data_IF_691177657051
#
_entry.id   IF_691177657051
#
_cell.length_a   1.000
_cell.length_b   1.000
_cell.length_c   1.000
_cell.angle_alpha   90.00
_cell.angle_beta   90.00
_cell.angle_gamma   90.00
#
_symmetry.space_group_name_H-M   'P 1'
#
loop_
_entity.id
_entity.type
_entity.pdbx_description
1 polymer ?
#
# COMPACT_ATOMS: atom_id res chain seq x y z
N UNK A 1 -12.60 6.50 -15.03
CA UNK A 1 -13.73 5.26 -15.07
C UNK A 1 -12.62 3.99 -14.46
N UNK A 2 -12.08 4.02 -16.04
CA UNK A 2 -11.34 2.71 -15.77
C UNK A 2 -10.17 2.46 -14.85
N UNK A 3 -9.07 3.29 -13.94
CA UNK A 3 -8.30 3.76 -12.60
C UNK A 3 -9.44 3.05 -11.57
N UNK A 4 -10.37 3.76 -11.42
CA UNK A 4 -11.19 3.68 -10.50
C UNK A 4 -12.25 1.99 -10.14
N UNK A 5 -12.34 1.51 -11.24
CA UNK A 5 -12.34 0.00 -10.94
C UNK A 5 -11.82 -1.13 -11.35
N UNK A 6 -10.88 -0.61 -11.40
CA UNK A 6 -9.60 -1.33 -11.33
C UNK A 6 -9.25 -1.79 -9.82
N UNK A 7 -8.58 -3.53 -9.76
CA UNK A 7 -8.16 -3.85 -8.84
C UNK A 7 -7.03 -3.38 -7.93
N UNK A 8 -6.23 -2.75 -8.70
CA UNK A 8 -5.06 -2.14 -8.57
C UNK A 8 -4.57 -1.40 -9.63
N UNK A 9 -3.99 0.20 -8.77
CA UNK A 9 -4.11 1.31 -9.70
C UNK A 9 -2.42 1.94 -9.68
N UNK A 10 -1.94 2.11 -9.98
CA UNK A 10 -0.73 2.51 -10.27
C UNK A 10 -0.22 4.03 -11.22
N UNK A 11 -0.02 5.14 -10.73
CA UNK A 11 -0.03 6.38 -11.16
C UNK A 11 1.55 7.02 -10.57
N UNK A 12 2.00 7.43 -11.98
CA UNK A 12 3.36 7.98 -12.37
C UNK A 12 3.06 9.04 -11.86
N UNK A 13 4.19 9.82 -10.82
CA UNK A 13 4.29 11.23 -10.08
C UNK A 13 4.22 12.05 -11.13
N UNK A 14 3.77 13.26 -11.20
CA UNK A 14 3.99 14.57 -11.89
C UNK A 14 3.62 14.05 -13.77
N UNK A 15 3.30 12.79 -13.88
CA UNK A 15 2.61 12.47 -15.38
C UNK A 15 1.65 11.57 -15.45
N UNK A 16 1.04 11.52 -14.82
CA UNK A 16 -0.19 10.39 -14.39
C UNK A 16 -1.37 11.49 -14.00
N UNK A 17 -2.52 11.50 -14.68
CA UNK A 17 -3.61 12.69 -13.68
C UNK A 17 -4.85 11.62 -13.99
N UNK A 18 -5.61 11.75 -13.20
CA UNK A 18 -6.73 11.41 -13.42
C UNK A 18 -8.33 12.42 -12.98
N UNK A 19 -9.01 12.75 -13.62
CA UNK A 19 -10.05 13.78 -13.02
C UNK A 19 -11.18 13.48 -13.85
N UNK A 20 -12.41 13.62 -13.84
CA UNK A 20 -13.83 13.35 -14.71
C UNK A 20 -13.68 15.08 -15.64
N UNK A 21 -13.61 16.07 -15.18
CA UNK A 21 -13.22 17.52 -15.70
C UNK A 21 -12.01 18.08 -15.70
N UNK A 22 -11.51 18.20 -16.56
CA UNK A 22 -9.80 18.72 -16.32
C UNK A 22 -10.16 20.34 -16.08
N UNK A 23 -8.63 21.10 -15.69
CA UNK A 23 -8.77 22.44 -15.05
C UNK A 23 -9.48 23.40 -16.25
N UNK A 24 -9.57 23.58 -17.28
CA UNK A 24 -10.51 24.06 -18.05
C UNK A 24 -11.68 24.44 -18.00
N UNK A 25 -12.56 22.91 -18.32
CA UNK A 25 -13.85 22.84 -17.87
C UNK A 25 -14.01 23.16 -16.13
N UNK A 26 -13.77 22.97 -15.52
CA UNK A 26 -13.40 23.17 -14.00
C UNK A 26 -13.68 24.83 -14.01
N UNK A 27 -12.77 25.68 -14.70
CA UNK A 27 -12.46 26.79 -14.49
C UNK A 27 -13.76 27.55 -15.21
N UNK A 28 -14.63 27.15 -16.37
CA UNK A 28 -15.45 27.13 -16.92
C UNK A 28 -16.72 26.90 -15.89
N UNK A 29 -16.91 25.97 -15.59
CA UNK A 29 -17.92 25.62 -14.95
C UNK A 29 -18.18 26.41 -13.19
N UNK A 30 -16.84 26.33 -12.64
CA UNK A 30 -16.98 26.91 -11.19
C UNK A 30 -16.40 28.39 -11.49
N UNK A 31 -15.23 28.77 -11.82
CA UNK A 31 -14.70 30.13 -12.24
C UNK A 31 -13.11 29.53 -11.15
N UNK A 32 -13.13 28.69 -10.26
CA UNK A 32 -12.08 27.95 -10.41
C UNK A 32 -10.69 27.68 -10.91
N UNK A 33 -9.82 28.20 -9.81
CA UNK A 33 -8.51 28.09 -11.32
C UNK A 33 -7.24 27.04 -10.70
N UNK A 34 -7.05 25.66 -11.37
CA UNK A 34 -6.35 25.09 -10.13
C UNK A 34 -5.28 23.76 -11.43
N UNK A 35 -4.13 23.66 -11.15
CA UNK A 35 -3.55 22.69 -12.32
C UNK A 35 -3.68 21.38 -12.01
N UNK A 36 -3.13 20.96 -13.21
CA UNK A 36 -3.67 19.49 -13.12
C UNK A 36 -2.91 18.50 -12.24
N UNK A 37 -1.97 18.51 -11.58
CA UNK A 37 -1.48 18.07 -10.80
C UNK A 37 -1.95 18.16 -9.43
N UNK A 38 -2.67 19.16 -8.85
CA UNK A 38 -3.52 19.70 -7.52
C UNK A 38 -4.79 18.80 -8.15
N UNK A 39 -5.65 18.83 -8.99
CA UNK A 39 -6.65 18.65 -9.05
C UNK A 39 -6.84 16.87 -9.44
N UNK A 40 -5.91 16.35 -9.79
CA UNK A 40 -6.09 15.07 -9.93
C UNK A 40 -4.36 14.11 -9.91
N UNK A 41 -3.64 14.87 -10.04
CA UNK A 41 -2.14 14.16 -10.01
C UNK A 41 -1.57 13.11 -9.12
N UNK A 42 -0.67 12.38 -9.07
CA UNK A 42 -0.24 11.34 -8.68
C UNK A 42 -0.12 11.18 -7.52
N UNK A 43 0.07 12.73 -6.70
CA UNK A 43 0.04 12.79 -4.95
C UNK A 43 -1.28 12.61 -4.54
N UNK A 44 -1.99 13.78 -4.99
CA UNK A 44 -3.92 13.48 -4.96
C UNK A 44 -4.39 13.01 -4.50
N UNK A 45 -4.24 11.56 -5.87
CA UNK A 45 -4.88 10.57 -5.47
C UNK A 45 -4.17 9.22 -4.73
N UNK A 46 -3.12 9.36 -4.46
CA UNK A 46 -1.90 8.15 -3.95
C UNK A 46 -2.30 8.16 -2.30
N UNK A 47 -2.63 9.99 -2.05
CA UNK A 47 -2.42 10.28 -0.72
C UNK A 47 -3.71 10.25 -0.39
N UNK A 48 -4.55 11.53 -0.52
CA UNK A 48 -6.23 12.18 -0.23
C UNK A 48 -7.10 11.34 -0.91
N UNK A 49 -7.34 10.73 -2.06
CA UNK A 49 -8.40 10.29 -2.55
C UNK A 49 -8.69 8.96 -2.46
N UNK A 50 -7.01 7.86 -2.32
CA UNK A 50 -7.04 6.87 -2.13
C UNK A 50 -7.39 5.85 -3.44
N UNK A 51 -7.34 6.73 -4.71
CA UNK A 51 -7.90 6.07 -6.01
C UNK A 51 -6.59 5.41 -6.49
N UNK A 52 -5.42 6.10 -6.44
CA UNK A 52 -4.30 5.12 -6.57
C UNK A 52 -3.39 4.76 -5.53
N UNK A 53 -3.13 3.04 -5.81
CA UNK A 53 -2.92 2.19 -4.67
C UNK A 53 -1.48 2.51 -4.78
N UNK A 54 -0.91 2.67 -5.77
CA UNK A 54 0.80 2.65 -5.83
C UNK A 54 1.14 4.14 -6.53
N UNK A 55 2.13 4.60 -5.99
CA UNK A 55 2.86 5.95 -6.54
C UNK A 55 4.17 5.93 -7.15
N UNK A 56 4.43 6.10 -8.16
CA UNK A 56 5.56 5.94 -9.16
C UNK A 56 6.36 6.81 -9.33
N UNK A 57 7.71 6.85 -8.92
CA UNK A 57 8.26 8.05 -9.34
C UNK A 57 8.61 8.56 -11.04
N UNK A 58 8.65 6.85 -11.67
CA UNK A 58 8.68 7.00 -12.86
C UNK A 58 8.39 5.93 -13.71
N UNK A 59 8.34 5.88 -14.86
CA UNK A 59 8.28 4.65 -15.56
C UNK A 59 8.74 3.68 -15.87
N UNK A 60 10.03 3.18 -14.88
CA UNK A 60 11.02 2.05 -14.86
C UNK A 60 10.20 1.44 -13.52
N UNK A 61 9.94 2.53 -12.15
CA UNK A 61 9.66 1.97 -10.94
C UNK A 61 7.95 2.07 -10.97
N UNK A 62 7.87 2.26 -12.01
CA UNK A 62 5.89 1.84 -12.27
C UNK A 62 5.66 0.38 -12.52
N UNK A 63 6.92 0.05 -13.56
CA UNK A 63 7.14 -1.14 -14.40
C UNK A 63 7.48 -2.54 -12.56
N UNK A 64 8.25 -1.90 -12.16
CA UNK A 64 8.91 -2.52 -10.85
C UNK A 64 7.90 -2.96 -10.16
N UNK A 65 6.92 -1.97 -9.77
CA UNK A 65 5.83 -1.90 -9.13
C UNK A 65 4.67 -3.18 -9.95
N UNK A 66 4.32 -3.08 -10.85
CA UNK A 66 3.57 -4.04 -11.63
C UNK A 66 4.23 -5.60 -11.64
N UNK A 67 5.24 -5.52 -11.40
CA UNK A 67 6.22 -6.63 -11.90
C UNK A 67 5.88 -7.46 -10.28
N UNK A 68 6.21 -6.41 -9.21
CA UNK A 68 5.81 -6.50 -7.75
C UNK A 68 4.54 -7.60 -7.50
N UNK A 69 3.31 -6.47 -7.64
CA UNK A 69 1.94 -7.03 -7.57
C UNK A 69 1.77 -8.52 -8.55
N UNK A 70 2.39 -8.42 -9.86
CA UNK A 70 2.36 -9.66 -10.90
C UNK A 70 2.88 -10.89 -9.61
N UNK A 71 3.57 -10.71 -9.17
CA UNK A 71 4.55 -11.57 -8.35
C UNK A 71 3.87 -12.43 -7.08
N UNK A 72 2.94 -10.98 -6.72
CA UNK A 72 2.06 -11.30 -5.17
C UNK A 72 0.64 -11.92 -5.36
N UNK A 73 0.20 -11.81 -6.60
CA UNK A 73 -1.11 -12.79 -7.52
C UNK A 73 -0.51 -14.31 -7.62
N UNK A 74 -0.80 -14.92 -6.36
CA UNK A 74 -0.56 -16.18 -6.72
C UNK A 74 -1.09 -17.11 -6.85
N UNK A 75 -0.60 -18.41 -8.28
CA UNK A 75 -1.23 -19.69 -8.38
C UNK A 75 -1.59 -20.31 -6.82
N UNK A 76 -3.03 -20.54 -6.84
CA UNK A 76 -3.44 -21.50 -5.44
C UNK A 76 -2.30 -22.29 -5.03
N UNK A 77 -2.35 -22.40 -3.40
CA UNK A 77 -0.82 -22.14 -2.65
C UNK A 77 -0.94 -23.99 -2.88
N UNK A 78 0.12 -24.15 -3.30
CA UNK A 78 0.39 -25.81 -2.92
C UNK A 78 1.14 -25.73 -1.70
N UNK A 79 -0.04 -26.50 -0.90
CA UNK A 79 0.63 -26.00 0.68
C UNK A 79 2.05 -27.37 0.54
N UNK A 80 2.70 -27.37 -0.25
CA UNK A 80 4.05 -27.98 0.38
C UNK A 80 5.01 -26.73 1.15
N UNK A 81 5.73 -27.09 2.04
CA UNK A 81 6.35 -26.58 3.09
C UNK A 81 7.66 -26.30 1.81
N UNK A 82 7.68 -25.57 1.08
CA UNK A 82 9.27 -25.17 0.08
C UNK A 82 9.86 -24.90 1.46
N UNK A 83 10.97 -24.69 0.83
CA UNK A 83 12.45 -24.06 1.54
C UNK A 83 12.11 -22.64 1.24
N UNK A 84 11.74 -21.89 2.59
CA UNK A 84 11.23 -20.94 3.03
C UNK A 84 12.34 -20.06 4.06
N UNK A 85 13.13 -18.58 2.82
CA UNK A 85 14.34 -18.31 3.70
C UNK A 85 13.79 -17.67 5.33
N UNK A 86 14.16 -17.78 6.10
CA UNK A 86 14.19 -17.41 7.48
C UNK A 86 14.00 -16.16 7.01
N UNK A 87 13.00 -14.77 8.50
CA UNK A 87 13.73 -14.01 8.61
C UNK A 87 15.05 -13.35 8.70
N UNK A 88 15.01 -12.12 8.12
CA UNK A 88 16.68 -11.71 8.27
C UNK A 88 16.89 -10.95 9.75
N UNK A 89 15.65 -10.37 10.06
CA UNK A 89 15.73 -9.75 11.38
C UNK A 89 15.33 -10.70 12.40
N UNK A 90 16.30 -10.78 13.74
CA UNK A 90 15.92 -11.65 14.86
C UNK A 90 14.52 -11.49 15.16
N UNK A 91 13.87 -13.31 14.91
CA UNK A 91 12.78 -13.17 15.70
C UNK A 91 12.59 -13.29 17.39
N UNK A 92 13.70 -13.75 18.02
CA UNK A 92 13.92 -13.53 19.33
C UNK A 92 13.86 -12.35 20.19
N UNK A 93 14.40 -11.22 19.62
CA UNK A 93 14.12 -9.59 20.01
C UNK A 93 12.30 -9.38 19.67
N UNK A 94 11.45 -10.47 18.87
CA UNK A 94 10.02 -9.95 19.67
C UNK A 94 9.85 -9.70 20.90
N UNK A 95 10.54 -10.17 21.97
CA UNK A 95 9.66 -10.15 23.47
C UNK A 95 10.22 -8.45 23.69
N UNK A 96 11.71 -8.12 23.23
CA UNK A 96 11.83 -6.68 23.37
C UNK A 96 11.13 -6.09 23.34
N UNK A 97 10.59 -6.34 22.03
CA UNK A 97 9.37 -5.23 21.23
C UNK A 97 8.36 -4.33 21.80
N UNK A 98 7.63 -5.33 22.62
CA UNK A 98 6.65 -5.05 23.65
C UNK A 98 6.67 -3.91 24.95
N UNK A 99 6.78 -2.96 24.69
CA UNK A 99 6.51 -2.00 25.69
C UNK A 99 5.52 -1.71 26.70
N UNK A 100 6.15 -2.30 27.63
CA UNK A 100 5.37 -2.31 29.14
C UNK A 100 4.11 -1.26 29.48
N UNK A 101 4.78 -0.08 28.85
CA UNK A 101 3.63 1.57 28.54
C UNK A 101 3.05 1.20 27.12
N UNK A 102 1.48 1.09 27.46
CA UNK A 102 0.49 0.98 26.35
C UNK A 102 0.76 2.27 25.57
N UNK A 103 0.84 3.50 25.88
CA UNK A 103 1.28 4.46 25.37
C UNK A 103 2.13 4.52 24.49
N UNK A 104 3.04 4.09 24.56
CA UNK A 104 4.15 3.79 24.00
C UNK A 104 4.22 3.01 22.73
N UNK A 105 3.74 3.43 21.40
CA UNK A 105 3.36 2.92 19.96
C UNK A 105 4.96 1.60 20.09
N UNK A 106 4.62 0.76 18.98
CA UNK A 106 5.66 0.72 18.41
C UNK A 106 5.60 0.57 16.77
N UNK A 107 6.85 0.38 16.50
CA UNK A 107 6.61 0.64 14.33
C UNK A 107 6.59 -1.37 14.41
N UNK A 108 4.97 -0.89 13.37
CA UNK A 108 4.65 -2.60 12.59
C UNK A 108 5.71 -2.99 12.41
N UNK A 109 6.70 -2.83 11.16
CA UNK A 109 7.14 -2.82 10.68
C UNK A 109 8.28 -3.76 11.20
N UNK A 110 9.21 -3.28 12.08
CA UNK A 110 9.63 -3.66 12.76
C UNK A 110 9.48 -5.44 13.22
N UNK A 111 7.84 -5.42 13.13
CA UNK A 111 7.12 -6.44 13.95
C UNK A 111 7.14 -7.52 12.75
N UNK A 112 6.74 -7.15 11.49
CA UNK A 112 6.08 -8.05 10.20
C UNK A 112 7.88 -8.39 9.62
N UNK A 113 8.51 -7.76 9.68
CA UNK A 113 10.20 -8.06 9.43
C UNK A 113 10.71 -9.12 10.30
N UNK A 114 9.62 -9.16 11.27
CA UNK A 114 10.86 -10.71 12.18
C UNK A 114 9.54 -11.84 12.10
N UNK A 115 8.67 -11.65 11.37
CA UNK A 115 7.92 -12.98 11.60
C UNK A 115 7.83 -13.57 9.63
N UNK A 116 7.75 -12.31 8.81
CA UNK A 116 7.56 -12.86 7.50
C UNK A 116 9.26 -13.02 6.71
N UNK A 117 8.70 -14.01 5.33
CA UNK A 117 10.07 -14.99 5.10
C UNK A 117 11.14 -13.84 4.46
N UNK A 118 12.24 -14.03 4.45
CA UNK A 118 13.29 -12.94 4.18
C UNK A 118 13.50 -11.55 4.91
N UNK A 119 12.57 -11.40 5.82
CA UNK A 119 11.86 -9.95 5.77
C UNK A 119 11.56 -9.13 5.10
N UNK A 120 10.78 -10.11 3.80
CA UNK A 120 10.19 -9.35 2.47
C UNK A 120 8.67 -8.82 2.77
N UNK A 121 8.15 -7.42 2.78
CA UNK A 121 6.75 -7.14 2.82
C UNK A 121 6.84 -5.79 1.60
N UNK A 122 5.14 -6.58 0.95
CA UNK A 122 4.64 -5.48 -0.08
C UNK A 122 3.91 -4.76 0.27
N UNK A 123 4.31 -3.55 0.28
CA UNK A 123 3.10 -2.61 1.57
C UNK A 123 2.09 -2.26 0.31
N UNK A 124 0.68 -2.36 0.38
CA UNK A 124 -0.67 -1.75 -0.08
C UNK A 124 -0.88 -0.40 0.66
N UNK A 125 -0.90 0.65 -0.50
CA UNK A 125 -0.96 1.73 -0.32
C UNK A 125 -0.58 2.83 0.71
N UNK A 126 1.05 2.40 0.57
CA UNK A 126 1.70 2.72 1.70
C UNK A 126 1.68 4.16 1.84
N UNK A 127 1.18 5.32 0.89
CA UNK A 127 1.23 6.28 1.18
C UNK A 127 -0.36 7.17 1.41
N UNK A 128 -1.41 6.18 1.92
CA UNK A 128 -2.80 6.44 2.15
C UNK A 128 -3.09 5.62 3.10
N UNK A 129 -3.69 6.16 4.53
CA UNK A 129 -4.54 5.83 5.48
C UNK A 129 -3.18 4.64 6.27
N UNK A 130 -1.61 5.76 6.28
CA UNK A 130 -0.66 4.92 7.02
C UNK A 130 -0.56 4.50 8.52
N UNK A 131 -1.64 4.90 9.24
CA UNK A 131 -1.67 4.45 10.53
C UNK A 131 -2.32 2.79 10.37
N UNK A 132 -2.57 2.75 9.18
CA UNK A 132 -2.64 1.08 9.30
C UNK A 132 -2.29 0.37 8.03
N UNK A 133 -1.27 -0.58 8.09
CA UNK A 133 -0.31 -1.03 7.51
C UNK A 133 -1.12 -2.67 6.99
N UNK A 134 -1.26 -2.41 5.33
CA UNK A 134 -1.46 -3.28 4.54
C UNK A 134 -0.68 -4.02 3.87
N UNK A 135 -0.72 -5.37 3.59
CA UNK A 135 0.23 -5.22 2.15
C UNK A 135 0.17 -7.40 2.07
N UNK A 136 1.23 -7.52 1.53
CA UNK A 136 1.30 -9.19 1.24
C UNK A 136 2.57 -9.58 1.51
N UNK A 137 2.62 -10.76 2.07
CA UNK A 137 4.08 -11.58 2.23
C UNK A 137 3.80 -13.26 2.51
N UNK A 138 4.95 -13.68 2.84
CA UNK A 138 5.25 -14.82 2.64
C UNK A 138 5.63 -15.27 4.55
N UNK A 139 5.10 -16.55 4.94
CA UNK A 139 5.07 -16.88 6.55
C UNK A 139 4.93 -18.55 6.40
N UNK A 140 6.45 -19.03 6.39
CA UNK A 140 7.00 -20.39 6.04
C UNK A 140 6.59 -20.82 5.06
N UNK A 141 6.88 -19.72 3.39
CA UNK A 141 6.58 -20.30 2.03
C UNK A 141 5.06 -20.06 1.95
N UNK A 142 4.26 -19.57 2.83
CA UNK A 142 2.87 -19.86 2.38
C UNK A 142 2.82 -17.98 2.36
N UNK A 143 1.79 -17.82 0.99
CA UNK A 143 1.34 -16.37 1.24
C UNK A 143 0.66 -16.48 1.59
N UNK A 144 0.44 -14.45 2.42
CA UNK A 144 -0.24 -14.00 3.47
C UNK A 144 -0.62 -12.75 3.18
N UNK A 145 -2.15 -12.39 3.40
CA UNK A 145 -2.37 -11.15 3.48
C UNK A 145 -2.46 -10.38 4.93
N UNK A 146 -1.48 -9.61 5.09
CA UNK A 146 -1.13 -8.85 6.60
C UNK A 146 -1.71 -7.39 6.83
N UNK A 147 -2.73 -7.10 8.13
CA UNK A 147 -2.66 -5.98 8.10
C UNK A 147 -2.52 -5.89 9.81
N UNK A 148 -2.01 -4.29 9.96
CA UNK A 148 -1.31 -4.35 11.30
C UNK A 148 -1.57 -2.78 11.53
N UNK A 149 -1.77 -2.79 12.86
CA UNK A 149 -2.12 -1.17 13.06
C UNK A 149 -0.85 -0.76 13.70
N UNK A 150 -0.87 0.54 13.11
CA UNK A 150 0.27 1.83 13.37
C UNK A 150 0.22 2.61 13.99
N UNK A 151 -0.91 2.69 14.80
CA UNK A 151 -1.58 4.40 15.03
C UNK A 151 -3.18 4.25 15.18
N UNK A 152 -3.71 5.57 15.64
CA UNK A 152 -5.42 5.76 16.01
C UNK A 152 -5.83 5.49 14.24
N UNK A 153 -6.60 4.91 14.01
CA UNK A 153 -7.43 4.54 13.03
C UNK A 153 -8.34 5.95 12.54
N UNK A 154 -8.09 6.24 11.31
CA UNK A 154 -8.84 6.90 10.56
C UNK A 154 -9.55 6.70 9.57
N UNK A 155 -10.56 7.06 8.94
CA UNK A 155 -11.30 6.99 8.05
C UNK A 155 -10.93 6.50 7.18
N UNK A 156 -10.03 6.74 6.51
CA UNK A 156 -8.87 6.91 5.25
C UNK A 156 -8.47 5.40 5.50
N UNK A 157 -7.97 5.05 6.64
CA UNK A 157 -6.77 4.04 7.52
C UNK A 157 -8.64 2.62 7.02
N UNK A 158 -9.45 2.44 8.02
CA UNK A 158 -10.23 2.10 7.75
C UNK A 158 -10.74 1.39 6.01
N UNK A 159 -10.54 2.78 5.32
CA UNK A 159 -11.30 2.55 3.85
C UNK A 159 -10.38 2.09 3.05
N UNK A 160 -8.99 2.31 3.71
CA UNK A 160 -7.80 1.30 3.66
C UNK A 160 -7.76 -0.27 3.34
N UNK A 161 -8.22 -0.50 5.06
CA UNK A 161 -8.15 -1.96 5.32
C UNK A 161 -9.56 -2.64 4.89
N UNK A 162 -10.38 -1.99 4.38
CA UNK A 162 -12.14 -2.12 3.81
C UNK A 162 -11.30 -3.17 2.43
N UNK A 163 -10.47 -2.07 1.45
CA UNK A 163 -9.93 -2.25 -0.34
C UNK A 163 -9.45 -4.06 0.39
N UNK A 164 -8.03 -3.53 1.13
CA UNK A 164 -7.40 -4.61 0.92
C UNK A 164 -7.76 -6.17 1.42
N UNK A 165 -8.84 -6.08 2.15
CA UNK A 165 -9.82 -7.39 2.44
C UNK A 165 -10.35 -7.81 1.32
N UNK A 166 -10.90 -6.91 0.45
CA UNK A 166 -11.42 -7.06 -0.80
C UNK A 166 -10.90 -8.13 -2.06
N UNK A 167 -9.51 -7.36 -1.63
CA UNK A 167 -8.35 -8.20 -3.40
C UNK A 167 -7.90 -9.91 -2.48
#
# INVERSE_FOLDING_TARGET
YLPAMSDQTIIVKNQGTIFLAGPPLLKQATGEIVDAETLGGGDTHARLSGVADYLADNDEHAISLTRMIISDLSSIPEYKRSNYNPPMLDPDDLLGFVNSDPKKGFDIFNLIGRIVDGSKFSEFKATYGETLVCGFAKVCGVEVGIIGNNGVLFSESSKKGAHFIEL
#
